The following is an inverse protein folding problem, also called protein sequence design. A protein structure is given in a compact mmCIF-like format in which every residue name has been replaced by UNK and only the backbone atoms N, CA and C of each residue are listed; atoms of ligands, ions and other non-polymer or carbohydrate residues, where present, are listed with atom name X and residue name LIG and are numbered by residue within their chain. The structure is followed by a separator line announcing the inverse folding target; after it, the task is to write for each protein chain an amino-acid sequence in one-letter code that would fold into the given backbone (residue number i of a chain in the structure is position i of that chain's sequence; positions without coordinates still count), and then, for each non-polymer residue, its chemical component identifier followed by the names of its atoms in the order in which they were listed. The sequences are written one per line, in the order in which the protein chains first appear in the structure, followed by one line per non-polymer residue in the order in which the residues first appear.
data_IF_205848282961
#
_entry.id   IF_205848282961
#
_cell.length_a   1.000
_cell.length_b   1.000
_cell.length_c   1.000
_cell.angle_alpha   90.00
_cell.angle_beta   90.00
_cell.angle_gamma   90.00
#
_symmetry.space_group_name_H-M   'P 1'
#
loop_
_entity.id
_entity.type
_entity.pdbx_description
1 polymer ?
#
# COMPACT_ATOMS: atom_id res chain seq x y z
N UNK A 1 27.17 -7.55 17.99
CA UNK A 1 26.27 -7.50 17.17
C UNK A 1 25.12 -8.42 16.97
N UNK A 2 24.12 -7.23 17.05
CA UNK A 2 22.34 -7.73 17.23
C UNK A 2 22.25 -8.63 16.35
N UNK A 3 22.33 -10.43 16.04
CA UNK A 3 22.09 -11.09 14.91
C UNK A 3 20.83 -11.13 14.60
N UNK A 4 20.13 -10.39 13.45
CA UNK A 4 18.81 -10.60 13.14
C UNK A 4 18.33 -11.84 12.90
N UNK A 5 17.49 -12.09 13.81
CA UNK A 5 16.75 -13.62 13.72
C UNK A 5 15.15 -13.44 13.17
N UNK A 6 14.37 -14.20 12.74
CA UNK A 6 13.30 -13.98 12.58
C UNK A 6 12.45 -14.97 13.92
N UNK A 7 11.95 -14.32 14.79
CA UNK A 7 11.03 -15.35 15.96
C UNK A 7 9.92 -15.51 15.59
N UNK A 8 9.60 -15.06 14.69
CA UNK A 8 7.81 -15.72 14.46
C UNK A 8 7.84 -15.69 12.66
N UNK A 9 8.27 -16.69 12.51
CA UNK A 9 8.50 -16.69 10.83
C UNK A 9 7.04 -16.99 10.12
N UNK A 10 5.84 -17.41 10.55
CA UNK A 10 4.63 -17.39 10.60
C UNK A 10 4.25 -15.69 10.30
N UNK A 11 4.41 -14.91 11.23
CA UNK A 11 4.25 -13.47 11.13
C UNK A 11 5.01 -12.75 10.20
N UNK A 12 6.21 -13.40 9.88
CA UNK A 12 7.47 -12.90 9.15
C UNK A 12 6.69 -12.87 7.51
N UNK A 13 6.24 -14.16 7.51
CA UNK A 13 5.91 -14.48 5.57
C UNK A 13 4.59 -13.58 5.66
N UNK A 14 3.07 -14.03 6.42
CA UNK A 14 2.30 -12.82 6.16
C UNK A 14 2.73 -11.66 6.06
N UNK A 15 3.64 -10.79 6.77
CA UNK A 15 3.93 -9.30 6.44
C UNK A 15 4.18 -9.62 5.08
N UNK A 16 5.14 -10.81 4.69
CA UNK A 16 6.10 -10.02 3.65
C UNK A 16 4.25 -10.37 2.19
N UNK A 17 3.62 -11.28 2.74
CA UNK A 17 2.51 -11.44 1.31
C UNK A 17 1.65 -10.11 0.95
N UNK A 18 1.68 -9.68 2.59
CA UNK A 18 0.77 -8.64 2.68
C UNK A 18 1.24 -7.20 2.23
N UNK A 19 2.75 -7.30 2.02
CA UNK A 19 3.47 -6.21 1.33
C UNK A 19 3.37 -6.79 -0.13
N UNK A 20 3.75 -7.81 -0.14
CA UNK A 20 3.86 -7.95 -2.07
C UNK A 20 2.25 -7.37 -2.73
N UNK A 21 1.14 -7.97 -2.21
CA UNK A 21 -0.33 -7.07 -2.44
C UNK A 21 -0.43 -5.59 -2.28
N UNK A 22 0.47 -5.16 -1.13
CA UNK A 22 0.24 -3.41 -1.05
C UNK A 22 1.21 -2.98 -2.08
N UNK A 23 2.14 -3.58 -2.50
CA UNK A 23 2.98 -2.73 -3.88
C UNK A 23 2.47 -3.07 -5.23
N UNK A 24 1.72 -4.28 -5.04
CA UNK A 24 0.74 -4.53 -6.96
C UNK A 24 0.00 -3.38 -6.84
N UNK A 25 -1.04 -2.83 -5.86
CA UNK A 25 -1.67 -1.89 -5.72
C UNK A 25 -1.55 -0.46 -5.96
N UNK A 26 -0.22 -0.37 -5.21
CA UNK A 26 0.46 1.15 -5.74
C UNK A 26 1.11 1.06 -6.66
N UNK A 27 2.01 0.30 -7.25
CA UNK A 27 2.10 0.52 -8.85
C UNK A 27 1.44 0.24 -10.24
N UNK A 28 0.16 -0.26 -10.13
CA UNK A 28 -0.72 -0.31 -10.91
C UNK A 28 -1.51 1.02 -10.58
N UNK A 29 -1.63 1.53 -9.77
CA UNK A 29 -3.05 2.65 -9.33
C UNK A 29 -1.67 4.20 -9.57
N UNK A 30 -0.43 3.91 -9.14
CA UNK A 30 0.02 5.84 -9.23
C UNK A 30 -0.45 6.01 -10.40
N UNK A 31 0.39 5.21 -11.82
CA UNK A 31 0.19 5.94 -12.82
C UNK A 31 -1.02 6.16 -13.40
N UNK A 32 -1.99 5.73 -12.99
CA UNK A 32 -3.44 5.92 -13.63
C UNK A 32 -4.14 7.31 -12.78
N UNK A 33 -3.63 7.65 -11.23
CA UNK A 33 -3.65 8.79 -10.66
C UNK A 33 -2.84 9.57 -11.18
N UNK A 34 -2.13 9.75 -11.54
CA UNK A 34 -0.74 10.88 -12.15
C UNK A 34 -1.79 10.78 -13.62
N UNK A 35 -1.98 10.14 -14.13
CA UNK A 35 -2.90 10.32 -15.75
C UNK A 35 -3.82 11.22 -15.34
N UNK A 36 -4.81 10.89 -14.68
CA UNK A 36 -5.95 11.95 -13.58
C UNK A 36 -5.76 13.46 -12.95
N UNK A 37 -4.66 13.17 -12.46
CA UNK A 37 -3.82 14.60 -11.92
C UNK A 37 -3.42 15.69 -12.75
N UNK A 38 -2.37 15.15 -13.79
CA UNK A 38 -2.28 15.96 -15.12
C UNK A 38 -2.68 16.33 -15.99
N UNK A 39 -4.22 15.87 -15.81
CA UNK A 39 -5.62 16.66 -17.26
C UNK A 39 -5.31 18.04 -16.58
N UNK A 40 -5.36 19.45 -17.82
CA UNK A 40 -5.74 20.49 -17.23
C UNK A 40 -7.12 20.67 -16.16
N UNK A 41 -7.19 21.65 -15.18
CA UNK A 41 -8.59 21.77 -14.46
C UNK A 41 -9.56 21.86 -15.38
N UNK A 42 -9.81 22.46 -16.81
CA UNK A 42 -10.74 22.43 -17.67
C UNK A 42 -11.11 21.60 -18.09
N UNK A 43 -10.19 20.41 -18.53
CA UNK A 43 -10.24 19.26 -19.33
C UNK A 43 -11.08 18.30 -17.81
N UNK A 44 -10.45 18.22 -16.87
CA UNK A 44 -10.83 17.49 -15.47
C UNK A 44 -12.46 18.15 -15.35
N UNK A 45 -13.42 18.82 -15.25
CA UNK A 45 -14.48 19.56 -15.02
C UNK A 45 -15.58 18.86 -16.19
N UNK A 46 -14.79 18.56 -17.59
CA UNK A 46 -15.39 18.02 -18.40
C UNK A 46 -15.68 16.29 -18.45
N UNK A 47 -14.93 16.14 -17.87
CA UNK A 47 -15.21 14.69 -17.65
C UNK A 47 -16.34 14.22 -17.62
N UNK A 48 -16.78 13.08 -17.67
CA UNK A 48 -17.99 12.10 -17.48
C UNK A 48 -18.03 12.00 -15.85
N UNK A 49 -19.07 11.85 -15.19
CA UNK A 49 -19.77 11.52 -13.89
C UNK A 49 -18.54 10.37 -13.88
N UNK A 50 -18.65 9.60 -14.52
CA UNK A 50 -18.09 7.86 -14.18
C UNK A 50 -17.13 7.87 -14.29
N UNK A 51 -16.65 8.60 -15.05
CA UNK A 51 -14.80 8.92 -14.75
C UNK A 51 -14.45 9.37 -14.06
N UNK A 52 -14.98 10.29 -13.56
CA UNK A 52 -14.56 11.16 -12.15
C UNK A 52 -14.82 10.00 -10.38
N UNK A 53 -16.00 8.97 -10.67
CA UNK A 53 -15.74 8.06 -10.10
C UNK A 53 -14.79 7.61 -10.14
N UNK A 54 -14.53 6.67 -10.96
CA UNK A 54 -13.19 6.10 -11.28
C UNK A 54 -11.80 6.77 -10.60
N UNK A 55 -11.77 7.94 -10.53
CA UNK A 55 -10.37 8.67 -10.21
C UNK A 55 -10.46 8.32 -8.49
N UNK A 56 -11.84 8.93 -8.20
CA UNK A 56 -11.92 9.06 -6.30
C UNK A 56 -11.53 7.74 -6.27
N UNK A 57 -12.07 6.52 -6.62
CA UNK A 57 -12.34 5.02 -6.41
C UNK A 57 -10.65 4.70 -6.61
N UNK A 58 -9.99 4.61 -7.61
CA UNK A 58 -8.59 4.91 -7.31
C UNK A 58 -7.44 5.43 -6.47
N UNK A 59 -8.00 6.69 -6.38
CA UNK A 59 -7.25 7.16 -4.40
C UNK A 59 -7.70 6.35 -3.77
N UNK A 60 -9.04 5.82 -3.43
CA UNK A 60 -9.49 5.47 -1.95
C UNK A 60 -8.17 3.49 -2.43
N UNK A 61 -8.30 2.96 -3.15
CA UNK A 61 -7.94 1.73 -3.51
C UNK A 61 -5.76 1.75 -3.25
N UNK A 62 -5.28 3.07 -4.24
CA UNK A 62 -4.01 3.21 -3.59
C UNK A 62 -3.89 3.64 -2.18
N UNK A 63 -4.62 4.59 -1.55
CA UNK A 63 -4.73 4.41 0.13
C UNK A 63 -4.57 3.23 0.96
N UNK A 64 -5.35 2.39 0.16
CA UNK A 64 -5.50 0.88 0.68
C UNK A 64 -4.22 0.73 0.37
N UNK A 65 -3.43 0.69 -0.69
CA UNK A 65 -2.24 -0.19 -1.09
C UNK A 65 -0.99 0.35 -0.20
N UNK A 66 -0.84 1.61 0.45
CA UNK A 66 -0.28 2.20 1.20
C UNK A 66 -0.04 1.53 2.57
N UNK A 67 -1.66 1.87 2.82
CA UNK A 67 -2.12 0.61 3.97
C UNK A 67 -1.04 -0.02 4.78
N UNK A 68 -1.65 -0.89 3.69
CA UNK A 68 -0.82 -2.76 3.46
C UNK A 68 0.84 -2.84 3.76
N UNK A 69 1.00 -1.58 3.34
CA UNK A 69 2.61 -1.24 3.01
C UNK A 69 3.20 -1.24 4.40
N UNK A 70 2.57 -0.54 5.16
CA UNK A 70 2.65 0.41 6.78
C UNK A 70 2.76 -0.94 7.31
N UNK A 71 1.03 -1.74 7.25
CA UNK A 71 1.12 -3.38 7.88
C UNK A 71 1.85 -4.51 7.85
N UNK A 72 2.68 -4.44 6.57
CA UNK A 72 3.22 -5.52 5.95
C UNK A 72 4.64 -5.18 6.84
N UNK A 73 5.23 -4.10 6.55
CA UNK A 73 6.41 -3.81 7.19
C UNK A 73 6.18 -3.92 8.76
N UNK A 74 5.23 -3.46 9.27
CA UNK A 74 5.08 -3.47 10.87
C UNK A 74 5.04 -5.29 11.43
N UNK A 75 4.85 -5.85 10.63
CA UNK A 75 4.59 -7.54 10.60
C UNK A 75 5.69 -7.99 10.67
N UNK A 76 6.71 -7.04 9.60
CA UNK A 76 8.16 -7.78 9.43
C UNK A 76 8.77 -7.22 10.82
N UNK A 77 8.91 -6.22 10.69
CA UNK A 77 9.48 -5.55 11.90
C UNK A 77 9.06 -6.34 13.61
N UNK A 78 7.96 -6.61 13.47
CA UNK A 78 7.30 -7.38 15.10
C UNK A 78 8.33 -8.65 15.36
N UNK A 79 7.76 -9.62 13.99
CA UNK A 79 8.30 -10.71 13.76
C UNK A 79 9.72 -10.82 13.89
N UNK A 80 10.81 -9.99 14.55
CA UNK A 80 12.33 -9.64 14.45
C UNK A 80 12.26 -9.31 16.40
N UNK A 81 11.40 -8.36 16.43
CA UNK A 81 11.80 -8.35 18.03
C UNK A 81 11.08 -9.09 18.95
N UNK A 82 12.18 -9.41 19.77
CA UNK A 82 11.94 -10.36 20.90
C UNK A 82 10.83 -10.32 21.45
N UNK A 83 9.82 -11.02 21.77
CA UNK A 83 8.80 -10.93 22.94
C UNK A 83 9.44 -10.94 24.44
N UNK A 84 9.16 -9.03 24.52
CA UNK A 84 9.79 -8.68 26.08
C UNK A 84 8.46 -8.08 26.80
N UNK A 85 7.43 -9.51 26.26
CA UNK A 85 6.27 -8.98 27.29
C UNK A 85 6.26 -9.78 28.62
N UNK A 86 6.84 -9.47 29.28
CA UNK A 86 7.00 -10.62 30.64
C UNK A 86 5.59 -10.35 31.89
#
# INVERSE_FOLDING_TARGET
MNKFQIKNTGVFFIGIIILIVGIFVVIFDYPQIQYFENLESDMFLLLEPETKNIYERLKIEFSIGISLLVIGISLSVISLVKKSIK
#
